data_IF_904976500963
#
_entry.id   IF_904976500963
#
_cell.length_a   1.000
_cell.length_b   1.000
_cell.length_c   1.000
_cell.angle_alpha   90.00
_cell.angle_beta   90.00
_cell.angle_gamma   90.00
#
_symmetry.space_group_name_H-M   'P 1'
#
loop_
_entity.id
_entity.type
_entity.pdbx_description
1 polymer ?
#
# COMPACT_ATOMS: atom_id res chain seq x y z
N UNK A 1 36.77 -17.84 -53.13
CA UNK A 1 37.13 -17.48 -51.59
C UNK A 1 36.41 -16.59 -50.37
N UNK A 2 35.64 -17.53 -49.87
CA UNK A 2 34.33 -16.91 -49.13
C UNK A 2 34.62 -15.96 -48.41
N UNK A 3 34.29 -14.84 -48.06
CA UNK A 3 34.45 -14.22 -46.80
C UNK A 3 33.30 -14.83 -45.46
N UNK A 4 34.47 -15.06 -44.57
CA UNK A 4 32.85 -15.47 -43.60
C UNK A 4 33.50 -14.60 -41.84
N UNK A 5 32.41 -13.64 -42.21
CA UNK A 5 32.14 -12.40 -41.26
C UNK A 5 31.67 -13.16 -40.06
N UNK A 6 32.55 -13.01 -39.48
CA UNK A 6 32.83 -13.33 -37.33
C UNK A 6 31.99 -12.58 -36.93
N UNK A 7 30.71 -13.28 -36.68
CA UNK A 7 29.56 -12.87 -35.78
C UNK A 7 29.82 -12.52 -34.57
N UNK A 8 30.09 -11.57 -34.09
CA UNK A 8 29.96 -10.45 -32.45
C UNK A 8 29.09 -11.39 -31.50
N UNK A 9 28.99 -11.88 -30.82
CA UNK A 9 28.12 -12.12 -29.64
C UNK A 9 27.99 -10.98 -28.70
N UNK A 10 26.90 -10.14 -28.84
CA UNK A 10 26.33 -9.15 -28.03
C UNK A 10 26.12 -9.59 -26.71
N UNK A 11 26.61 -10.19 -25.25
CA UNK A 11 26.08 -10.04 -24.31
C UNK A 11 25.55 -9.52 -23.63
N UNK A 12 23.95 -9.65 -23.59
CA UNK A 12 22.73 -8.60 -23.21
C UNK A 12 23.00 -8.75 -21.86
N UNK A 13 23.51 -7.87 -21.39
CA UNK A 13 23.20 -8.11 -19.61
C UNK A 13 21.68 -7.20 -19.46
N UNK A 14 20.68 -8.28 -19.21
CA UNK A 14 19.29 -7.37 -18.82
C UNK A 14 19.33 -7.35 -17.12
N UNK A 15 20.11 -5.84 -17.14
CA UNK A 15 20.21 -5.26 -15.62
C UNK A 15 18.86 -5.69 -15.03
N UNK A 16 18.18 -6.38 -14.38
CA UNK A 16 16.85 -6.62 -13.16
C UNK A 16 17.43 -5.20 -12.38
N UNK A 17 16.55 -3.94 -12.52
CA UNK A 17 16.10 -3.45 -11.94
C UNK A 17 15.03 -3.85 -10.79
N UNK A 18 15.83 -4.28 -9.55
CA UNK A 18 14.79 -4.53 -8.57
C UNK A 18 14.45 -3.04 -8.14
N UNK A 19 13.17 -2.88 -8.76
CA UNK A 19 12.34 -1.70 -8.33
C UNK A 19 12.02 -1.78 -6.90
N UNK A 20 13.62 -0.78 -6.15
CA UNK A 20 13.31 -0.98 -4.42
C UNK A 20 11.55 -0.48 -4.14
N UNK A 21 10.44 -1.30 -3.46
CA UNK A 21 9.69 -0.97 -3.28
C UNK A 21 9.95 -0.40 -1.81
N UNK A 22 9.87 1.46 -1.60
CA UNK A 22 10.45 2.31 -1.00
C UNK A 22 9.39 1.53 0.23
N UNK A 23 9.49 1.35 1.28
CA UNK A 23 8.79 1.42 2.68
C UNK A 23 7.19 2.26 2.28
N UNK A 24 6.47 1.62 1.91
CA UNK A 24 4.94 2.05 1.68
C UNK A 24 4.64 1.37 3.20
N UNK A 25 3.89 2.56 3.84
CA UNK A 25 2.75 2.33 5.00
C UNK A 25 1.77 1.19 4.86
N UNK A 26 1.94 0.31 6.21
CA UNK A 26 1.02 -0.78 5.95
C UNK A 26 -0.15 -0.93 6.04
N UNK A 27 -0.44 -1.44 4.93
CA UNK A 27 -2.34 -1.49 4.84
C UNK A 27 -2.67 -3.12 5.29
N UNK A 28 -3.36 -2.59 6.57
CA UNK A 28 -3.67 -3.75 7.33
C UNK A 28 -5.53 -4.29 6.44
N UNK A 29 -6.15 -5.15 6.48
CA UNK A 29 -6.90 -6.03 5.59
C UNK A 29 -7.79 -6.44 6.97
N UNK A 30 -9.00 -5.54 7.16
CA UNK A 30 -9.83 -5.85 8.15
C UNK A 30 -11.65 -5.99 7.91
N UNK A 31 -12.06 -6.95 7.44
CA UNK A 31 -13.48 -7.13 6.94
C UNK A 31 -14.49 -7.10 8.22
N UNK A 32 -15.34 -6.39 8.10
CA UNK A 32 -16.22 -6.14 9.38
C UNK A 32 -16.08 -6.04 10.42
N UNK A 33 -14.30 -5.37 10.65
CA UNK A 33 -14.01 -5.41 12.25
C UNK A 33 -14.79 -4.49 13.26
N UNK A 34 -15.10 -4.87 14.35
CA UNK A 34 -15.35 -3.55 15.56
C UNK A 34 -14.24 -2.95 15.35
N UNK A 35 -14.32 -1.55 16.32
CA UNK A 35 -13.34 -0.36 16.82
C UNK A 35 -12.64 -1.70 17.63
N UNK A 36 -12.60 -1.95 18.21
CA UNK A 36 -11.45 -2.86 18.90
C UNK A 36 -10.71 -3.98 17.95
N UNK A 37 -10.78 -4.40 17.57
CA UNK A 37 -10.13 -5.14 16.48
C UNK A 37 -9.01 -4.37 15.22
N UNK A 38 -10.14 -3.00 15.15
CA UNK A 38 -9.12 -2.27 13.82
C UNK A 38 -8.01 -1.52 15.39
N UNK A 39 -8.43 -1.12 16.70
CA UNK A 39 -7.25 -0.54 17.37
C UNK A 39 -6.22 -1.77 17.60
N UNK A 40 -6.72 -2.72 17.61
CA UNK A 40 -5.74 -4.01 18.22
C UNK A 40 -4.41 -4.41 16.76
N UNK A 41 -5.04 -3.98 15.37
CA UNK A 41 -4.44 -4.17 14.43
C UNK A 41 -3.45 -2.90 14.82
N UNK A 42 -3.92 -1.42 14.29
CA UNK A 42 -3.17 -0.40 14.73
C UNK A 42 -1.98 -0.18 15.91
N UNK A 43 -2.30 -0.87 16.84
CA UNK A 43 -1.23 -1.25 18.02
C UNK A 43 0.06 -2.12 17.96
N UNK A 44 -0.27 -3.33 16.61
CA UNK A 44 0.66 -3.98 16.44
C UNK A 44 1.73 -3.64 15.42
N UNK A 45 1.28 -2.27 14.56
CA UNK A 45 2.08 -1.58 13.63
C UNK A 45 2.88 -0.80 14.31
N UNK A 46 3.84 -0.63 12.97
CA UNK A 46 4.94 0.80 13.71
C UNK A 46 4.98 1.57 12.57
N UNK A 47 4.31 1.95 12.13
CA UNK A 47 4.41 2.93 10.85
C UNK A 47 3.39 3.84 11.08
N UNK A 48 4.22 5.27 10.94
CA UNK A 48 3.58 6.63 11.46
C UNK A 48 1.79 6.88 10.75
N UNK A 49 1.56 6.10 10.10
CA UNK A 49 0.24 6.09 8.74
C UNK A 49 0.00 4.79 8.69
N UNK A 50 -1.24 3.99 8.95
CA UNK A 50 -1.65 2.66 8.66
C UNK A 50 -3.19 2.64 8.27
N UNK A 51 -3.23 1.59 6.78
CA UNK A 51 -4.66 1.93 6.33
C UNK A 51 -4.93 0.51 6.51
N UNK A 52 -6.17 0.72 7.31
CA UNK A 52 -7.46 -0.12 7.30
C UNK A 52 -8.29 -0.46 6.37
N UNK A 53 -7.99 -1.71 5.60
CA UNK A 53 -9.09 -1.39 4.29
C UNK A 53 -10.27 -2.59 4.68
N UNK A 54 -11.60 -2.87 4.60
CA UNK A 54 -12.63 -3.13 4.56
C UNK A 54 -12.91 -3.62 2.95
N UNK A 55 -12.97 -4.50 2.42
CA UNK A 55 -13.31 -5.11 1.31
C UNK A 55 -14.63 -5.71 1.77
N UNK A 56 -15.86 -5.96 2.30
CA UNK A 56 -17.15 -6.15 2.64
C UNK A 56 -17.66 -4.62 2.61
N UNK A 57 -17.40 -3.47 3.14
CA UNK A 57 -18.10 -2.51 3.07
C UNK A 57 -17.45 -1.20 2.32
N UNK A 58 -16.40 -1.91 1.04
CA UNK A 58 -15.84 -1.42 0.12
C UNK A 58 -14.88 -0.14 1.22
N UNK A 59 -15.05 0.07 2.08
CA UNK A 59 -13.83 1.22 2.63
C UNK A 59 -12.37 1.15 2.98
N UNK A 60 -11.73 2.61 2.52
CA UNK A 60 -10.50 2.62 3.56
C UNK A 60 -10.48 3.56 4.69
N UNK A 61 -9.67 3.52 5.77
CA UNK A 61 -9.61 4.27 6.79
C UNK A 61 -7.72 4.77 6.79
N UNK A 62 -7.59 5.94 6.92
CA UNK A 62 -6.12 6.11 7.75
C UNK A 62 -5.88 6.58 8.93
N UNK A 63 -5.37 6.17 9.90
CA UNK A 63 -4.74 6.09 11.03
C UNK A 63 -3.69 6.76 11.44
N UNK A 64 -3.42 7.57 12.27
CA UNK A 64 -2.12 7.91 12.85
C UNK A 64 -1.51 6.53 13.61
N UNK A 65 -0.24 6.41 13.82
CA UNK A 65 0.26 5.26 14.72
C UNK A 65 -0.60 5.72 16.13
N UNK A 66 -0.23 4.66 17.19
CA UNK A 66 0.04 5.13 18.57
C UNK A 66 1.35 5.92 18.68
N UNK A 67 1.35 6.97 19.33
CA UNK A 67 2.50 7.65 19.78
C UNK A 67 3.29 6.88 20.86
N UNK A 68 4.66 7.58 20.91
CA UNK A 68 5.65 6.91 22.07
C UNK A 68 5.03 7.51 23.45
N UNK A 69 4.13 8.22 23.52
CA UNK A 69 3.28 8.41 24.74
C UNK A 69 1.80 7.96 25.39
N UNK A 70 1.75 7.04 24.13
CA UNK A 70 0.69 6.14 24.47
C UNK A 70 -0.74 6.79 23.92
N UNK A 71 -0.79 7.78 23.32
CA UNK A 71 -2.42 8.28 22.40
C UNK A 71 -2.86 7.18 21.66
N UNK A 72 -3.88 7.27 21.86
CA UNK A 72 -4.38 6.22 20.40
C UNK A 72 -4.72 6.67 19.67
N UNK A 73 -4.33 6.01 18.36
CA UNK A 73 -5.11 6.01 16.94
C UNK A 73 -6.12 7.10 16.76
N UNK A 74 -5.67 8.10 15.64
CA UNK A 74 -6.97 8.74 15.68
C UNK A 74 -6.89 8.57 14.41
N UNK A 75 -8.30 8.09 13.65
CA UNK A 75 -8.58 8.50 12.18
C UNK A 75 -8.71 10.01 11.50
N UNK A 76 -7.35 9.68 10.35
CA UNK A 76 -7.54 10.90 9.75
C UNK A 76 -7.81 10.56 8.31
N UNK A 77 -7.52 12.18 8.03
CA UNK A 77 -8.22 12.24 6.29
C UNK A 77 -6.87 11.50 5.43
N UNK A 78 -7.28 11.06 4.42
CA UNK A 78 -7.15 10.01 3.43
C UNK A 78 -6.88 10.63 2.26
N UNK A 79 -5.84 11.17 1.60
CA UNK A 79 -5.54 11.85 0.20
C UNK A 79 -5.95 10.92 -1.00
N UNK A 80 -6.76 11.56 -1.79
CA UNK A 80 -7.16 10.73 -3.37
C UNK A 80 -5.87 9.80 -3.98
N UNK A 81 -4.48 10.07 -3.95
CA UNK A 81 -3.48 9.87 -3.93
C UNK A 81 -3.25 8.32 -3.17
N UNK A 82 -3.65 8.74 -1.99
CA UNK A 82 -3.29 7.47 -1.10
C UNK A 82 -4.18 6.46 -1.10
N UNK A 83 -5.68 6.69 -1.80
CA UNK A 83 -6.42 5.82 -1.83
C UNK A 83 -6.76 5.18 -3.56
N UNK A 84 -5.93 6.10 -4.11
CA UNK A 84 -5.83 5.13 -5.40
C UNK A 84 -4.58 4.44 -5.37
N UNK A 85 -3.38 4.85 -5.02
CA UNK A 85 -2.37 3.65 -4.66
C UNK A 85 -3.02 2.29 -3.82
N UNK A 86 -4.17 2.52 -3.25
CA UNK A 86 -4.45 1.33 -2.26
C UNK A 86 -5.25 0.51 -3.60
N UNK A 87 -6.35 1.74 -3.95
CA UNK A 87 -7.04 1.07 -5.07
C UNK A 87 -5.76 -0.05 -6.14
N UNK A 88 -4.97 0.98 -6.64
CA UNK A 88 -4.05 0.15 -7.64
C UNK A 88 -3.78 -1.70 -6.86
N UNK A 89 -3.02 -0.95 -5.95
CA UNK A 89 -2.35 -2.47 -4.82
C UNK A 89 -3.80 -3.46 -4.80
N UNK A 90 -4.78 -3.65 -4.84
CA UNK A 90 -5.76 -4.60 -4.95
C UNK A 90 -6.46 -4.56 -6.10
N UNK A 91 -5.88 -4.20 -6.94
CA UNK A 91 -6.61 -4.33 -8.67
C UNK A 91 -7.48 -5.22 -8.89
N UNK A 92 -6.53 -6.57 -8.51
CA UNK A 92 -7.01 -7.76 -8.36
C UNK A 92 -8.08 -8.40 -7.94
N UNK A 93 -8.78 -8.04 -6.74
CA UNK A 93 -9.58 -8.05 -6.33
C UNK A 93 -10.92 -7.59 -6.88
N UNK A 94 -10.73 -6.62 -7.98
CA UNK A 94 -11.71 -6.02 -8.86
C UNK A 94 -12.89 -5.19 -7.72
N UNK A 95 -12.78 -4.23 -6.96
CA UNK A 95 -13.22 -4.06 -6.07
C UNK A 95 -12.56 -2.36 -5.71
N UNK A 96 -13.42 -1.41 -5.82
CA UNK A 96 -12.94 0.28 -5.69
C UNK A 96 -13.54 0.30 -4.25
N UNK A 97 -12.09 0.34 -3.54
CA UNK A 97 -12.66 0.96 -2.48
C UNK A 97 -12.99 2.78 -2.43
N UNK A 98 -13.49 3.07 -1.56
CA UNK A 98 -13.61 4.70 -1.02
C UNK A 98 -13.34 4.99 0.46
N UNK A 99 -12.70 6.06 0.19
CA UNK A 99 -12.30 6.72 2.10
C UNK A 99 -13.09 7.02 2.63
N UNK A 100 -13.56 6.53 3.64
CA UNK A 100 -14.15 7.00 4.76
C UNK A 100 -14.24 8.40 5.47
N UNK A 101 -13.04 8.93 5.44
CA UNK A 101 -13.11 10.05 5.90
C UNK A 101 -11.96 11.06 4.27
N UNK A 102 -12.46 11.49 3.17
CA UNK A 102 -11.68 11.75 2.17
C UNK A 102 -11.14 13.08 2.66
N UNK A 103 -9.74 13.35 2.42
CA UNK A 103 -9.11 14.94 2.20
C UNK A 103 -9.68 15.71 0.85
N UNK A 104 -10.30 17.03 1.22
CA UNK A 104 -10.77 17.81 0.78
C UNK A 104 -10.20 18.76 -0.64
N UNK A 105 -8.74 18.04 -0.67
CA UNK A 105 -8.05 18.77 -1.11
C UNK A 105 -6.29 17.98 -1.90
#
# INVERSE_FOLDING_TARGET
>A
MNNKIKATLVSLSLLFTSTSYAAMSDIAVCNDCSAQEVKTLIDNETYANIYVVDFVNRTAQKFTSSDENGSQPIAIAMSISELNTINQRYEYRKTHLRALNPSSK
#
